data_IF_540391593012
#
_entry.id   IF_540391593012
#
_cell.length_a   1.000
_cell.length_b   1.000
_cell.length_c   1.000
_cell.angle_alpha   90.00
_cell.angle_beta   90.00
_cell.angle_gamma   90.00
#
_symmetry.space_group_name_H-M   'P 1'
#
loop_
_entity.id
_entity.type
_entity.pdbx_description
1 polymer ?
#
# COMPACT_ATOMS: atom_id res chain seq x y z
N UNK A 1 -17.45 4.88 13.10
CA UNK A 1 -17.74 3.83 12.25
C UNK A 1 -16.34 2.99 12.41
N UNK A 2 -15.65 2.16 12.92
CA UNK A 2 -14.41 1.13 13.10
C UNK A 2 -14.06 1.47 11.84
N UNK A 3 -13.52 1.80 11.12
CA UNK A 3 -12.32 1.43 9.89
C UNK A 3 -11.78 0.41 9.31
N UNK A 4 -11.38 -0.38 10.40
CA UNK A 4 -10.43 -1.57 10.52
C UNK A 4 -11.55 -2.62 10.64
N UNK A 5 -12.63 -2.72 11.42
CA UNK A 5 -13.26 -3.40 11.42
C UNK A 5 -14.44 -3.99 10.13
N UNK A 6 -14.32 -2.92 9.52
CA UNK A 6 -14.97 -2.67 7.95
C UNK A 6 -14.53 -3.09 6.56
N UNK A 7 -12.96 -2.86 7.13
CA UNK A 7 -12.86 -3.12 6.05
C UNK A 7 -11.98 -4.73 6.16
N UNK A 8 -12.31 -5.25 7.54
CA UNK A 8 -12.14 -6.73 7.19
C UNK A 8 -13.76 -7.25 6.30
N UNK A 9 -14.31 -6.51 5.53
CA UNK A 9 -15.66 -7.07 4.82
C UNK A 9 -15.10 -6.85 3.07
N UNK A 10 -13.83 -6.31 3.02
CA UNK A 10 -12.77 -5.86 1.88
C UNK A 10 -12.32 -7.11 1.48
N UNK A 11 -12.20 -7.52 -0.02
CA UNK A 11 -10.80 -7.64 -0.81
C UNK A 11 -9.50 -6.81 -0.03
N UNK A 12 -8.28 -6.90 -0.49
CA UNK A 12 -7.09 -6.50 -0.27
C UNK A 12 -6.31 -6.78 -1.57
N UNK A 13 -5.65 -5.63 -2.16
CA UNK A 13 -5.00 -6.04 -3.46
C UNK A 13 -3.88 -5.06 -3.56
N UNK A 14 -2.69 -5.37 -3.89
CA UNK A 14 -1.80 -4.26 -4.21
C UNK A 14 -0.75 -4.20 -5.26
N UNK A 15 -0.58 -3.20 -5.89
CA UNK A 15 -0.02 -3.04 -7.52
C UNK A 15 1.82 -3.05 -7.07
N UNK A 16 2.10 -3.82 -7.88
CA UNK A 16 4.06 -4.39 -8.07
C UNK A 16 4.02 -3.14 -8.97
N UNK A 17 5.04 -2.37 -8.45
CA UNK A 17 5.99 -1.58 -9.44
C UNK A 17 5.79 -0.41 -10.20
N UNK A 18 4.37 0.44 -9.23
CA UNK A 18 3.27 1.33 -9.77
C UNK A 18 4.39 2.51 -9.36
N UNK A 19 5.79 2.17 -9.01
CA UNK A 19 6.64 3.51 -8.62
C UNK A 19 8.19 3.68 -9.48
N UNK A 20 8.69 4.36 -10.07
CA UNK A 20 10.47 4.10 -10.93
C UNK A 20 10.95 3.45 -9.67
N UNK A 21 11.69 2.31 -10.83
CA UNK A 21 13.15 2.23 -9.25
C UNK A 21 12.81 1.29 -8.33
N UNK A 22 11.26 1.31 -7.77
CA UNK A 22 10.94 0.96 -6.70
C UNK A 22 11.55 -1.14 -6.13
N UNK A 23 10.73 -1.56 -7.28
CA UNK A 23 11.19 -2.95 -7.41
C UNK A 23 12.75 -3.55 -7.14
N UNK A 24 13.43 -2.79 -7.69
CA UNK A 24 15.35 -2.59 -7.47
C UNK A 24 15.55 -2.46 -6.20
N UNK A 25 15.33 -1.32 -5.68
CA UNK A 25 15.51 -1.35 -4.34
C UNK A 25 14.91 -1.61 -3.43
N UNK A 26 14.04 -2.75 -3.58
CA UNK A 26 13.38 -3.70 -2.66
C UNK A 26 13.86 -5.19 -2.96
N UNK A 27 14.58 -4.98 -3.88
CA UNK A 27 15.37 -6.04 -4.34
C UNK A 27 14.52 -7.28 -5.30
N UNK A 28 13.40 -6.63 -5.77
CA UNK A 28 12.65 -7.95 -6.54
C UNK A 28 12.35 -7.92 -7.76
N UNK A 29 13.46 -6.66 -8.04
CA UNK A 29 13.48 -7.15 -9.67
C UNK A 29 13.82 -7.88 -10.54
N UNK A 30 14.46 -9.40 -10.23
CA UNK A 30 15.07 -10.48 -10.47
C UNK A 30 13.46 -11.38 -10.73
N UNK A 31 12.99 -11.23 -9.80
CA UNK A 31 11.81 -12.06 -9.93
C UNK A 31 10.78 -11.31 -10.75
N UNK A 32 10.49 -10.28 -11.39
CA UNK A 32 9.75 -9.07 -12.23
C UNK A 32 10.09 -9.48 -13.66
N UNK A 33 11.57 -10.29 -13.78
CA UNK A 33 12.31 -10.04 -14.92
C UNK A 33 11.31 -10.96 -16.09
N UNK A 34 10.68 -11.80 -15.93
CA UNK A 34 9.81 -12.86 -16.59
C UNK A 34 8.26 -12.14 -17.18
N UNK A 35 7.96 -10.80 -16.00
CA UNK A 35 7.10 -10.38 -16.15
C UNK A 35 6.80 -8.91 -17.65
N UNK A 36 6.33 -9.63 -18.78
CA UNK A 36 6.33 -8.51 -20.11
C UNK A 36 4.98 -7.76 -19.85
N UNK A 37 5.67 -6.17 -20.02
CA UNK A 37 4.31 -5.09 -19.66
C UNK A 37 3.90 -4.47 -21.05
N UNK A 38 2.73 -3.62 -21.14
CA UNK A 38 2.52 -3.24 -22.48
C UNK A 38 3.15 -1.78 -22.66
N UNK A 39 3.54 -1.37 -21.96
CA UNK A 39 4.42 -0.23 -21.32
C UNK A 39 6.11 0.02 -20.57
N UNK A 40 6.56 0.44 -21.10
CA UNK A 40 8.07 0.53 -20.37
C UNK A 40 7.67 0.69 -18.53
N UNK A 41 7.29 1.90 -18.50
CA UNK A 41 7.13 2.29 -17.16
C UNK A 41 5.46 1.63 -16.52
N UNK A 42 4.76 1.04 -16.90
CA UNK A 42 3.62 0.17 -16.52
C UNK A 42 4.15 -0.60 -15.53
N UNK A 43 3.02 -0.61 -14.75
CA UNK A 43 3.47 -1.79 -12.92
C UNK A 43 3.11 -3.08 -13.54
N UNK A 44 4.01 -3.86 -13.14
CA UNK A 44 3.90 -5.58 -13.47
C UNK A 44 2.38 -6.25 -13.21
N UNK A 45 1.79 -5.80 -12.66
CA UNK A 45 0.99 -6.28 -11.90
C UNK A 45 0.47 -6.54 -10.41
N UNK A 46 -0.53 -7.19 -10.31
CA UNK A 46 -1.29 -6.89 -8.48
C UNK A 46 -1.36 -8.29 -7.84
N UNK A 47 -1.32 -8.25 -6.69
CA UNK A 47 -1.23 -9.26 -5.63
C UNK A 47 -1.94 -9.29 -5.17
N UNK A 48 -2.87 -10.48 -4.12
CA UNK A 48 -3.84 -9.97 -2.87
C UNK A 48 -2.44 -10.07 -1.76
N UNK A 49 -3.45 -9.16 -0.67
CA UNK A 49 -2.80 -9.32 0.48
C UNK A 49 -3.66 -9.62 1.70
N UNK A 50 -5.36 -9.96 1.03
CA UNK A 50 -6.08 -9.94 2.14
C UNK A 50 -7.23 -10.36 1.29
N UNK A 51 -7.65 -11.38 1.27
CA UNK A 51 -9.49 -12.53 0.86
C UNK A 51 -9.71 -12.82 2.05
N UNK A 52 -10.73 -12.26 2.31
CA UNK A 52 -11.42 -13.13 3.28
C UNK A 52 -12.48 -13.76 3.14
N UNK A 53 -12.14 -15.01 4.25
CA UNK A 53 -12.82 -16.32 3.73
C UNK A 53 -11.93 -17.67 3.32
N UNK A 54 -11.03 -16.74 2.66
CA UNK A 54 -9.91 -18.10 2.25
C UNK A 54 -8.95 -19.19 3.07
N UNK A 55 -8.77 -20.03 2.65
CA UNK A 55 -8.58 -20.69 3.56
C UNK A 55 -6.80 -21.09 4.01
N UNK A 56 -5.78 -19.83 3.60
CA UNK A 56 -4.89 -19.73 3.64
C UNK A 56 -4.04 -18.61 4.45
N UNK A 57 -3.23 -18.61 4.47
CA UNK A 57 -2.40 -17.21 5.39
C UNK A 57 -2.95 -15.94 4.82
N UNK A 58 -3.56 -15.70 3.07
CA UNK A 58 -4.63 -14.83 2.69
C UNK A 58 -6.12 -14.43 3.57
N UNK A 59 -6.14 -15.51 4.54
CA UNK A 59 -7.58 -15.52 5.43
C UNK A 59 -7.65 -14.66 6.49
N UNK A 60 -6.24 -14.45 6.74
CA UNK A 60 -5.58 -13.91 8.07
C UNK A 60 -5.84 -12.26 7.17
N UNK A 61 -6.43 -11.41 8.70
CA UNK A 61 -6.39 -9.98 8.55
C UNK A 61 -5.30 -9.69 8.44
N UNK A 62 -4.76 -8.71 7.49
CA UNK A 62 -3.29 -7.83 8.12
C UNK A 62 -3.35 -6.33 8.82
N UNK A 63 -4.29 -5.90 7.95
CA UNK A 63 -4.12 -4.55 8.63
C UNK A 63 -4.70 -4.01 10.14
N UNK A 64 -3.89 -2.94 10.44
CA UNK A 64 -3.82 -2.83 12.01
C UNK A 64 -3.41 -1.04 11.83
N UNK A 65 -3.92 -0.11 12.54
CA UNK A 65 -3.39 1.43 12.84
C UNK A 65 -2.54 1.38 13.90
N UNK A 66 -2.39 1.00 14.29
CA UNK A 66 -1.65 1.24 15.59
C UNK A 66 0.06 0.44 15.61
N UNK A 67 0.06 -0.77 15.28
CA UNK A 67 0.46 -1.76 15.54
C UNK A 67 1.08 -2.48 14.19
N UNK A 68 2.69 -2.66 14.14
CA UNK A 68 2.96 -3.76 13.14
C UNK A 68 3.60 -5.13 13.97
N UNK A 69 3.30 -6.12 13.93
CA UNK A 69 3.65 -7.42 14.42
C UNK A 69 4.65 -8.32 13.45
N UNK A 70 6.09 -8.18 13.86
CA UNK A 70 7.30 -8.81 13.45
C UNK A 70 7.46 -10.50 13.26
N UNK A 71 5.92 -11.09 14.18
CA UNK A 71 5.63 -12.39 14.52
C UNK A 71 7.44 -12.93 14.09
N UNK A 72 8.37 -12.60 15.19
CA UNK A 72 9.45 -13.76 15.09
C UNK A 72 10.51 -13.48 13.84
N UNK A 73 10.05 -12.69 12.77
CA UNK A 73 10.69 -12.45 11.11
C UNK A 73 11.54 -10.94 11.62
N UNK A 74 12.10 -10.80 12.49
CA UNK A 74 13.43 -9.86 12.33
C UNK A 74 14.21 -9.97 11.29
N UNK A 75 14.77 -11.48 10.98
CA UNK A 75 16.08 -11.44 10.54
C UNK A 75 15.10 -11.50 8.73
N UNK A 76 14.25 -11.70 8.49
CA UNK A 76 13.79 -11.32 6.90
C UNK A 76 13.33 -9.67 6.49
N UNK A 77 14.19 -8.98 7.45
CA UNK A 77 14.52 -7.63 6.96
C UNK A 77 13.28 -6.59 6.69
N UNK A 78 12.46 -6.69 7.58
CA UNK A 78 10.78 -6.10 7.42
C UNK A 78 11.35 -4.53 7.03
N UNK A 79 10.46 -3.84 6.03
CA UNK A 79 10.41 -2.75 5.36
C UNK A 79 9.28 -2.04 5.05
N UNK A 80 8.94 -0.38 5.96
CA UNK A 80 8.26 -0.09 5.37
C UNK A 80 7.77 0.37 3.51
N UNK A 81 6.75 -0.12 3.74
CA UNK A 81 6.12 0.35 2.59
C UNK A 81 5.31 1.52 2.31
N UNK A 82 5.56 2.79 1.92
CA UNK A 82 4.68 3.81 1.92
C UNK A 82 3.95 3.68 1.24
N UNK A 83 2.46 3.69 0.93
CA UNK A 83 1.50 4.01 -0.30
C UNK A 83 0.60 4.91 0.07
N UNK A 84 -0.39 5.45 -1.16
CA UNK A 84 -2.11 5.33 -0.89
C UNK A 84 -2.40 4.69 -1.16
N UNK A 85 -3.36 4.46 -0.10
CA UNK A 85 -4.70 3.26 -0.13
C UNK A 85 -5.76 4.14 -1.05
N UNK A 86 -6.59 3.30 -1.88
CA UNK A 86 -7.60 3.84 -2.20
C UNK A 86 -8.73 2.81 -1.70
N UNK A 87 -10.16 2.99 -0.87
CA UNK A 87 -10.47 2.13 -0.71
C UNK A 87 -11.89 2.31 -1.60
N UNK A 88 -12.36 1.85 -2.23
CA UNK A 88 -13.42 1.63 -3.79
C UNK A 88 -14.84 0.61 -3.32
N UNK A 89 -15.30 1.04 -4.31
CA UNK A 89 -16.99 0.10 -4.21
C UNK A 89 -16.62 -0.23 -5.66
N UNK A 90 -17.19 -1.63 -6.03
CA UNK A 90 -16.97 -2.05 -6.72
C UNK A 90 -18.22 -3.02 -7.52
N UNK A 91 -17.85 -2.78 -9.54
CA UNK A 91 -19.01 -3.72 -9.83
C UNK A 91 -18.72 -4.81 -10.49
N UNK A 92 -19.38 -6.23 -10.29
CA UNK A 92 -19.15 -6.98 -10.39
C UNK A 92 -20.03 -8.22 -11.11
N UNK A 93 -20.25 -8.19 -12.31
CA UNK A 93 -20.86 -9.08 -12.83
C UNK A 93 -20.66 -10.17 -13.72
N UNK A 94 -21.28 -11.54 -13.81
CA UNK A 94 -20.60 -12.59 -14.97
C UNK A 94 -19.36 -12.81 -14.40
N UNK A 95 -19.37 -13.23 -13.13
CA UNK A 95 -17.96 -13.58 -12.71
C UNK A 95 -16.63 -12.53 -13.24
N UNK A 96 -17.12 -11.17 -13.49
CA UNK A 96 -15.79 -10.28 -14.02
C UNK A 96 -16.25 -8.98 -12.81
N UNK A 97 -14.88 -8.52 -12.81
CA UNK A 97 -15.03 -6.95 -12.90
C UNK A 97 -15.41 -5.73 -13.82
N UNK A 98 -16.19 -5.13 -13.76
CA UNK A 98 -16.87 -4.27 -14.83
C UNK A 98 -16.28 -2.95 -14.58
N UNK A 99 -16.09 -2.42 -13.30
CA UNK A 99 -16.09 -0.97 -12.85
C UNK A 99 -14.99 -0.93 -11.48
N UNK A 100 -14.09 -0.32 -10.57
CA UNK A 100 -13.74 -0.17 -9.90
C UNK A 100 -13.90 1.64 -8.96
N UNK A 101 -14.77 1.55 -8.26
CA UNK A 101 -14.57 3.26 -8.00
C UNK A 101 -14.12 3.72 -6.95
N UNK A 102 -13.13 4.13 -6.57
CA UNK A 102 -12.23 5.12 -5.79
C UNK A 102 -13.34 5.72 -5.00
N UNK A 103 -13.87 5.84 -3.58
CA UNK A 103 -14.51 6.52 -2.76
C UNK A 103 -13.68 7.27 -1.49
N UNK A 104 -12.61 6.75 -1.19
CA UNK A 104 -11.39 7.14 -0.25
C UNK A 104 -9.96 7.14 -0.86
N UNK A 105 -8.81 7.99 -0.37
CA UNK A 105 -7.97 7.73 0.03
C UNK A 105 -7.18 7.80 1.39
N UNK A 106 -6.05 7.11 2.35
CA UNK A 106 -5.62 6.84 2.88
C UNK A 106 -4.00 6.67 3.10
N UNK A 107 -3.16 7.49 3.62
CA UNK A 107 -2.18 6.68 4.18
C UNK A 107 -1.86 5.18 4.61
N UNK A 108 -1.21 4.50 3.83
CA UNK A 108 -1.02 3.18 3.85
C UNK A 108 0.39 2.31 4.15
N UNK A 109 0.89 1.69 4.97
CA UNK A 109 2.07 0.68 4.81
C UNK A 109 1.81 -0.41 4.24
N UNK A 110 2.00 -0.79 3.25
CA UNK A 110 2.51 -2.39 2.77
C UNK A 110 3.63 -2.95 3.28
N UNK A 111 3.83 -3.26 4.65
CA UNK A 111 5.13 -3.84 5.26
C UNK A 111 5.20 -4.99 4.67
N UNK A 112 6.29 -5.40 4.80
CA UNK A 112 7.11 -6.44 3.45
C UNK A 112 8.09 -7.26 4.34
N UNK A 113 8.80 -8.04 3.86
CA UNK A 113 9.32 -8.86 4.49
C UNK A 113 10.67 -8.92 3.24
N UNK A 114 12.09 -9.00 3.48
CA UNK A 114 12.89 -8.79 1.93
C UNK A 114 13.81 -10.10 2.14
N UNK A 115 13.42 -11.19 1.62
CA UNK A 115 13.65 -12.51 1.19
C UNK A 115 13.31 -12.75 -0.12
N UNK A 116 14.32 -13.69 -1.14
CA UNK A 116 13.85 -14.55 -2.41
C UNK A 116 14.16 -15.41 -1.81
N UNK A 117 13.01 -16.75 -2.03
CA UNK A 117 13.06 -17.81 -2.30
C UNK A 117 11.89 -18.11 -3.44
N UNK A 118 11.80 -17.20 -4.15
CA UNK A 118 10.95 -17.83 -4.95
C UNK A 118 9.67 -18.21 -5.47
N UNK A 119 9.15 -17.70 -3.66
CA UNK A 119 7.51 -18.08 -3.56
C UNK A 119 6.75 -16.69 -4.05
N UNK A 120 5.28 -16.66 -4.38
CA UNK A 120 4.41 -15.57 -4.61
C UNK A 120 4.44 -14.06 -3.76
N UNK A 121 4.93 -12.91 -4.21
CA UNK A 121 5.27 -11.56 -3.21
C UNK A 121 3.86 -11.61 -2.16
N UNK A 122 2.63 -11.97 -2.01
CA UNK A 122 2.36 -12.28 -0.93
C UNK A 122 2.08 -12.47 0.07
N UNK A 123 3.18 -13.60 0.10
CA UNK A 123 4.13 -14.55 1.13
C UNK A 123 4.37 -13.33 2.24
N UNK A 124 5.28 -12.77 1.56
CA UNK A 124 6.12 -11.97 2.04
C UNK A 124 5.68 -10.45 2.48
N UNK A 125 4.35 -10.45 2.06
CA UNK A 125 3.08 -9.12 2.58
C UNK A 125 1.93 -9.64 3.67
N UNK A 126 1.91 -10.82 3.89
CA UNK A 126 1.08 -11.19 4.94
C UNK A 126 1.42 -12.94 5.26
N UNK A 127 2.04 -12.05 6.44
CA UNK A 127 2.75 -13.09 7.48
C UNK A 127 1.59 -13.32 8.45
N UNK A 128 0.68 -13.05 8.73
CA UNK A 128 0.12 -12.92 10.14
C UNK A 128 -0.77 -11.42 10.25
N UNK A 129 -1.59 -11.69 11.48
CA UNK A 129 -2.20 -10.22 11.83
C UNK A 129 -1.35 -8.99 11.54
N UNK A 130 -1.58 -8.06 11.60
CA UNK A 130 -1.25 -6.84 11.80
C UNK A 130 0.14 -6.73 11.21
N UNK A 131 0.14 -6.57 10.02
CA UNK A 131 1.39 -7.28 9.58
C UNK A 131 1.32 -6.02 8.36
N UNK A 132 0.59 -5.00 7.98
CA UNK A 132 -0.04 -3.90 7.37
C UNK A 132 -0.74 -2.78 7.67
N UNK A 133 -0.77 -1.64 7.63
CA UNK A 133 -1.19 -0.30 8.28
C UNK A 133 -2.14 0.63 7.60
N UNK A 134 -3.39 0.73 7.93
CA UNK A 134 -3.81 2.18 7.04
C UNK A 134 -4.21 2.81 8.24
N UNK A 135 -4.18 4.28 7.88
CA UNK A 135 -4.62 5.42 8.43
C UNK A 135 -6.29 5.40 8.72
N UNK A 136 -6.12 5.82 10.21
CA UNK A 136 -8.04 6.28 10.41
C UNK A 136 -8.26 7.09 9.64
N UNK A 137 -7.71 8.56 9.48
CA UNK A 137 -7.77 9.46 8.57
C UNK A 137 -8.18 9.43 7.33
N UNK A 138 -9.09 8.71 6.71
CA UNK A 138 -9.28 8.67 4.78
C UNK A 138 -10.40 9.69 4.50
N UNK A 139 -10.25 10.07 3.35
CA UNK A 139 -10.33 11.13 2.97
C UNK A 139 -11.07 11.37 1.84
N UNK A 140 -12.15 11.58 1.35
CA UNK A 140 -13.33 11.37 0.37
C UNK A 140 -12.57 11.61 -1.00
N UNK A 141 -13.13 10.64 -2.02
CA UNK A 141 -12.25 11.12 -3.58
C UNK A 141 -13.60 11.99 -3.96
N UNK A 142 -13.74 13.67 -4.74
CA UNK A 142 -14.42 13.88 -5.21
C UNK A 142 -14.91 13.73 -7.01
N UNK A 143 -13.48 13.78 -7.53
CA UNK A 143 -13.02 12.97 -8.56
C UNK A 143 -11.86 11.94 -9.32
N UNK A 144 -11.92 10.77 -9.41
CA UNK A 144 -10.93 10.18 -9.74
C UNK A 144 -9.88 10.53 -10.88
N UNK A 145 -9.78 11.77 -11.30
CA UNK A 145 -8.97 12.28 -12.30
C UNK A 145 -8.16 13.23 -11.79
N UNK A 146 -7.32 14.31 -12.57
CA UNK A 146 -6.12 14.71 -12.37
C UNK A 146 -6.88 16.04 -12.11
N UNK A 147 -7.45 16.33 -12.26
CA UNK A 147 -8.61 17.72 -11.70
C UNK A 147 -9.27 17.37 -10.41
N UNK A 148 -8.88 16.19 -9.27
CA UNK A 148 -9.73 15.82 -8.30
C UNK A 148 -8.83 16.47 -6.89
N UNK A 149 -9.29 16.22 -6.26
CA UNK A 149 -8.18 16.89 -4.69
C UNK A 149 -7.14 15.66 -4.78
N UNK A 150 -7.32 14.84 -4.45
CA UNK A 150 -5.87 13.57 -4.90
C UNK A 150 -4.73 13.90 -5.73
N UNK A 151 -4.64 15.13 -6.57
CA UNK A 151 -3.74 15.38 -7.32
C UNK A 151 -2.61 16.80 -6.36
N UNK A 152 -3.34 17.14 -5.45
CA UNK A 152 -2.74 17.96 -4.65
C UNK A 152 -1.62 17.32 -3.52
N UNK A 153 -1.85 16.02 -3.40
CA UNK A 153 -1.31 15.62 -2.11
C UNK A 153 -0.01 14.63 -2.19
N UNK A 154 1.17 15.16 -1.71
CA UNK A 154 2.17 14.05 -1.35
C UNK A 154 1.96 13.26 -0.02
N UNK A 155 2.72 12.62 -0.41
CA UNK A 155 3.29 11.07 0.25
C UNK A 155 4.80 11.18 1.20
N UNK A 156 4.97 10.90 1.80
CA UNK A 156 6.12 10.37 2.80
C UNK A 156 6.07 9.81 4.05
N UNK A 157 7.29 9.30 4.28
CA UNK A 157 7.98 8.27 5.29
C UNK A 157 8.85 8.58 5.79
N UNK A 158 8.55 8.22 7.41
CA UNK A 158 9.93 8.41 8.50
C UNK A 158 9.77 7.26 9.06
N UNK A 159 10.86 6.63 9.83
CA UNK A 159 10.92 5.81 11.23
C UNK A 159 11.71 6.84 12.00
N UNK A 160 11.04 6.73 12.99
CA UNK A 160 11.57 6.95 14.73
C UNK A 160 12.23 5.84 14.85
N UNK A 161 13.86 5.95 15.78
CA UNK A 161 14.29 5.38 16.31
C UNK A 161 15.22 5.59 17.59
N UNK A 162 14.85 5.38 18.59
CA UNK A 162 15.51 6.05 19.88
C UNK A 162 15.39 7.51 19.99
N UNK A 163 14.58 8.23 19.62
CA UNK A 163 13.84 9.53 19.57
C UNK A 163 14.49 10.01 18.57
N UNK A 164 15.39 9.43 17.32
CA UNK A 164 16.08 10.14 16.02
C UNK A 164 14.64 9.83 15.20
N UNK A 165 14.32 11.00 14.36
CA UNK A 165 13.31 10.91 13.01
C UNK A 165 14.40 10.37 11.84
N UNK A 166 14.32 9.64 11.04
CA UNK A 166 14.79 9.61 9.60
C UNK A 166 13.74 9.28 8.43
N UNK A 167 14.14 9.94 7.70
CA UNK A 167 13.63 9.90 6.31
C UNK A 167 13.57 8.37 5.66
N UNK A 168 12.31 7.83 5.28
CA UNK A 168 12.63 6.23 4.85
C UNK A 168 11.91 6.43 3.54
N UNK A 169 11.05 6.74 3.25
CA UNK A 169 10.97 7.04 1.75
C UNK A 169 10.77 8.59 1.08
N UNK A 170 11.04 8.48 -0.03
CA UNK A 170 11.26 9.85 -0.45
C UNK A 170 9.86 10.65 -0.71
N UNK A 171 9.91 11.79 -0.11
CA UNK A 171 8.71 12.95 -0.16
C UNK A 171 8.55 12.81 -1.70
N UNK A 172 6.73 12.41 -1.98
CA UNK A 172 6.63 12.22 -3.47
C UNK A 172 5.28 12.95 -3.45
N UNK A 173 4.79 13.63 -4.73
CA UNK A 173 3.65 13.92 -5.37
C UNK A 173 2.61 12.87 -5.73
N UNK A 174 2.01 12.63 -5.37
CA UNK A 174 0.68 11.27 -5.93
C UNK A 174 0.61 11.23 -7.35
N UNK A 175 1.42 12.61 -8.01
CA UNK A 175 1.12 12.66 -9.16
C UNK A 175 2.33 11.96 -9.94
N UNK A 176 3.22 11.40 -9.44
CA UNK A 176 4.32 10.91 -9.61
C UNK A 176 4.19 9.42 -9.82
N UNK A 177 3.40 8.98 -9.74
CA UNK A 177 2.93 7.15 -9.67
C UNK A 177 3.39 6.96 -11.04
N UNK A 178 3.70 5.95 -11.97
CA UNK A 178 3.57 5.62 -13.33
C UNK A 178 2.19 5.73 -14.08
N UNK A 179 1.13 4.93 -13.03
CA UNK A 179 -0.21 4.76 -13.60
C UNK A 179 -0.97 5.37 -12.26
N UNK A 180 -1.67 6.44 -12.18
CA UNK A 180 -2.57 7.03 -11.77
C UNK A 180 -3.89 7.44 -12.65
N UNK A 181 -4.75 7.74 -11.63
CA UNK A 181 -6.75 7.96 -12.38
C UNK A 181 -7.42 6.72 -13.10
N UNK A 182 -8.00 7.42 -13.93
CA UNK A 182 -8.10 7.01 -15.18
C UNK A 182 -7.41 5.77 -15.04
N UNK A 183 -5.99 6.19 -15.87
CA UNK A 183 -5.09 5.26 -16.45
C UNK A 183 -4.95 3.67 -15.59
N UNK A 184 -5.21 4.00 -14.16
CA UNK A 184 -4.56 2.77 -12.81
C UNK A 184 -5.46 2.69 -12.78
N UNK A 185 -7.01 2.85 -13.12
CA UNK A 185 -8.14 2.44 -12.89
C UNK A 185 -8.62 0.77 -13.82
N UNK A 186 -8.78 1.39 -15.17
CA UNK A 186 -9.25 0.92 -16.48
C UNK A 186 -7.92 0.00 -16.21
N UNK A 187 -6.41 -0.14 -15.68
CA UNK A 187 -5.32 -1.31 -16.02
C UNK A 187 -5.74 -2.43 -14.97
N UNK A 188 -6.13 -1.77 -13.74
CA UNK A 188 -6.42 -2.55 -12.52
C UNK A 188 -7.47 -3.65 -12.74
N UNK A 189 -8.87 -3.02 -13.42
CA UNK A 189 -10.03 -3.89 -14.18
C UNK A 189 -9.48 -5.01 -15.19
N UNK A 190 -8.30 -4.40 -16.18
CA UNK A 190 -8.05 -5.64 -16.85
C UNK A 190 -6.93 -6.52 -16.44
N UNK A 191 -6.11 -6.12 -15.20
CA UNK A 191 -5.22 -7.09 -14.62
C UNK A 191 -6.55 -8.36 -13.16
N UNK A 192 -7.05 -7.57 -12.85
CA UNK A 192 -8.12 -8.48 -11.81
C UNK A 192 -8.70 -9.46 -13.02
N UNK A 193 -9.24 -9.17 -14.06
CA UNK A 193 -10.02 -10.18 -15.06
C UNK A 193 -8.70 -10.95 -15.92
N UNK A 194 -7.81 -10.54 -16.33
CA UNK A 194 -7.28 -11.07 -16.95
C UNK A 194 -5.59 -11.52 -16.83
N UNK A 195 -4.75 -11.52 -15.55
CA UNK A 195 -3.84 -11.92 -14.88
C UNK A 195 -3.84 -13.04 -14.41
N UNK A 196 -2.91 -13.88 -15.21
CA UNK A 196 -2.56 -15.31 -15.26
C UNK A 196 -1.13 -15.34 -14.04
N UNK A 197 -1.10 -16.88 -13.70
CA UNK A 197 -0.08 -16.58 -12.39
C UNK A 197 1.21 -17.15 -13.49
N UNK A 198 2.06 -16.05 -13.06
CA UNK A 198 3.59 -15.82 -13.91
C UNK A 198 4.43 -15.12 -12.40
N UNK A 199 5.42 -15.73 -12.29
CA UNK A 199 6.55 -15.87 -11.66
C UNK A 199 5.94 -15.55 -10.39
N UNK A 200 6.17 -14.06 -9.65
CA UNK A 200 6.30 -13.48 -8.17
C UNK A 200 4.28 -13.56 -8.13
N UNK A 201 3.60 -13.22 -9.20
CA UNK A 201 2.05 -12.64 -9.44
C UNK A 201 1.44 -14.14 -9.25
N UNK A 202 0.52 -14.29 -8.49
CA UNK A 202 -0.47 -15.23 -8.81
C UNK A 202 -1.47 -14.98 -9.87
N UNK A 203 -2.43 -16.14 -10.29
CA UNK A 203 -3.82 -15.77 -11.29
C UNK A 203 -5.05 -15.30 -10.46
N UNK A 204 -5.32 -13.88 -10.77
CA UNK A 204 -6.45 -13.03 -10.12
C UNK A 204 -7.83 -13.63 -9.99
N UNK A 205 -7.84 -13.93 -10.95
CA UNK A 205 -9.72 -14.66 -11.64
C UNK A 205 -10.37 -15.67 -10.28
N UNK A 206 -9.00 -16.37 -9.51
CA UNK A 206 -9.34 -17.30 -8.92
C UNK A 206 -9.85 -16.45 -7.63
N UNK A 207 -9.28 -15.66 -7.25
CA UNK A 207 -9.81 -14.73 -5.73
C UNK A 207 -10.98 -13.61 -6.15
N UNK A 208 -11.63 -13.48 -7.10
CA UNK A 208 -13.01 -12.64 -7.54
C UNK A 208 -14.32 -13.71 -7.21
N UNK A 209 -14.33 -15.32 -7.13
CA UNK A 209 -15.43 -15.48 -6.48
C UNK A 209 -15.87 -15.21 -5.21
N UNK A 210 -14.40 -14.57 -4.47
CA UNK A 210 -15.07 -13.78 -3.15
C UNK A 210 -15.81 -12.68 -3.46
N UNK A 211 -15.57 -11.91 -4.18
CA UNK A 211 -16.38 -10.38 -4.58
C UNK A 211 -17.69 -10.83 -4.11
N UNK A 212 -18.41 -11.71 -4.27
CA UNK A 212 -19.76 -11.23 -4.47
C UNK A 212 -20.03 -11.56 -2.67
N UNK A 213 -19.25 -11.57 -1.81
CA UNK A 213 -19.94 -11.68 -0.59
C UNK A 213 -19.22 -10.56 0.18
N UNK A 214 -18.21 -9.14 -0.76
CA UNK A 214 -17.35 -8.70 -0.01
C UNK A 214 -18.26 -6.98 -0.22
N UNK A 215 -18.03 -5.89 0.80
CA UNK A 215 -18.19 -4.61 0.74
C UNK A 215 -17.74 -3.78 -0.39
N UNK A 216 -16.77 -4.30 -0.75
CA UNK A 216 -15.39 -2.98 -1.48
C UNK A 216 -14.26 -4.22 -1.70
N UNK A 217 -13.60 -2.99 -2.27
CA UNK A 217 -11.99 -3.52 -2.59
C UNK A 217 -10.92 -1.99 -1.96
N UNK A 218 -9.81 -2.83 -1.18
CA UNK A 218 -8.86 -1.65 -0.58
C UNK A 218 -7.81 -2.42 -1.54
N UNK A 219 -7.27 -1.53 -2.37
CA UNK A 219 -6.15 -1.26 -3.32
C UNK A 219 -4.93 -0.52 -3.11
N UNK A 220 -3.79 -0.91 -2.28
CA UNK A 220 -2.25 -0.34 -2.08
C UNK A 220 -1.71 0.06 -3.45
N UNK A 221 -1.85 1.26 -3.82
CA UNK A 221 -1.53 1.62 -5.42
C UNK A 221 0.06 1.68 -5.41
N UNK A 222 1.20 1.11 -4.91
CA UNK A 222 2.36 0.54 -4.89
C UNK A 222 3.14 1.83 -4.03
N UNK A 223 4.60 1.32 -3.42
CA UNK A 223 5.26 2.04 -2.78
C UNK A 223 6.19 3.25 -3.47
N UNK A 224 6.35 4.16 -2.49
CA UNK A 224 7.18 4.79 -3.27
C UNK A 224 8.63 4.39 -3.40
N UNK A 225 9.24 5.45 -3.72
CA UNK A 225 11.29 5.82 -3.62
C UNK A 225 12.02 5.30 -2.23
N UNK A 226 12.82 4.52 -1.58
CA UNK A 226 13.31 4.67 -0.63
C UNK A 226 14.96 5.71 -0.03
N UNK A 227 14.16 6.68 0.28
CA UNK A 227 15.95 7.12 0.97
C UNK A 227 17.08 6.37 1.24
N UNK A 228 18.52 6.90 1.30
CA UNK A 228 19.34 6.21 1.18
C UNK A 228 19.92 5.27 2.56
N UNK A 229 18.63 5.75 3.55
CA UNK A 229 18.58 5.25 5.12
C UNK A 229 17.19 4.02 4.74
N UNK A 230 16.50 4.20 3.90
CA UNK A 230 15.62 3.32 3.80
C UNK A 230 16.30 2.37 2.99
N UNK A 231 17.29 2.12 2.00
CA UNK A 231 17.63 1.31 1.18
C UNK A 231 18.05 0.39 2.35
N UNK A 232 18.85 0.80 3.65
CA UNK A 232 20.37 0.18 4.21
C UNK A 232 19.76 -0.35 5.48
N UNK A 233 18.55 0.42 6.10
CA UNK A 233 18.03 -0.23 7.42
C UNK A 233 16.40 -0.73 7.74
N UNK A 234 16.66 -1.54 8.41
CA UNK A 234 15.10 -2.62 8.25
C UNK A 234 14.46 -2.01 9.60
N UNK A 235 13.72 -2.38 9.64
CA UNK A 235 12.31 -2.39 11.14
C UNK A 235 12.95 -3.27 11.94
N UNK A 236 13.08 -3.12 13.45
CA UNK A 236 13.58 -3.26 14.77
C UNK A 236 12.28 -3.15 15.74
N UNK A 237 11.83 -3.52 16.60
CA UNK A 237 10.95 -3.39 17.44
C UNK A 237 11.32 -2.95 18.73
N UNK A 238 10.18 -1.65 18.74
CA UNK A 238 10.26 -0.37 19.30
C UNK A 238 10.36 1.08 17.94
N UNK A 239 10.47 0.19 17.30
CA UNK A 239 10.74 1.38 16.02
C UNK A 239 9.13 2.46 15.94
N UNK A 240 8.99 3.60 15.89
CA UNK A 240 7.52 4.29 15.70
C UNK A 240 8.20 4.51 13.84
N UNK A 241 6.88 4.22 13.21
CA UNK A 241 6.91 4.61 11.85
C UNK A 241 5.83 5.57 11.40
N UNK A 242 6.04 6.62 10.67
CA UNK A 242 5.21 7.64 10.55
C UNK A 242 4.82 7.22 8.69
N UNK A 243 3.57 7.07 8.56
CA UNK A 243 3.53 7.41 6.58
C UNK A 243 2.59 8.54 7.28
N UNK A 244 2.54 9.67 6.05
CA UNK A 244 1.50 10.97 5.88
C UNK A 244 1.56 11.09 4.30
N UNK A 245 0.00 10.92 3.87
CA UNK A 245 -0.77 11.54 3.00
C UNK A 245 -1.36 12.87 3.50
N UNK A 246 -0.59 14.48 2.85
CA UNK A 246 -0.87 15.40 2.80
C UNK A 246 -1.16 16.12 1.60
N UNK A 247 -2.06 17.48 1.77
CA UNK A 247 -1.90 18.57 1.06
C UNK A 247 -0.47 19.36 0.75
N UNK A 248 0.02 19.20 0.24
CA UNK A 248 1.14 19.56 0.15
C UNK A 248 1.38 21.29 -0.35
N UNK A 249 0.10 21.94 -0.57
CA UNK A 249 -0.45 23.51 -0.60
C UNK A 249 -0.99 23.86 0.69
N UNK A 250 -1.31 22.93 1.85
CA UNK A 250 -1.50 23.30 3.22
C UNK A 250 -0.92 23.27 4.21
N UNK A 251 0.28 22.37 4.07
CA UNK A 251 1.23 21.78 4.93
C UNK A 251 2.72 22.09 4.35
N UNK A 252 3.90 22.66 5.31
CA UNK A 252 5.02 22.16 4.68
C UNK A 252 5.55 20.74 5.43
N UNK A 253 6.87 20.39 5.13
CA UNK A 253 7.56 19.79 5.31
C UNK A 253 7.81 19.79 6.68
N UNK A 254 8.19 20.80 7.17
CA UNK A 254 7.93 21.79 8.93
C UNK A 254 6.75 21.37 9.75
N UNK A 255 6.06 21.24 9.43
CA UNK A 255 4.62 20.89 9.66
C UNK A 255 4.79 19.41 10.20
N UNK A 256 5.17 18.51 9.14
CA UNK A 256 4.96 17.08 9.14
C UNK A 256 5.91 16.88 9.85
N UNK A 257 7.06 17.22 9.92
CA UNK A 257 8.70 17.13 11.39
C UNK A 257 7.96 17.67 12.85
N UNK A 258 7.41 18.42 12.95
CA UNK A 258 7.05 19.81 13.93
C UNK A 258 5.85 18.16 14.50
N UNK A 259 5.04 17.78 13.67
CA UNK A 259 3.84 16.77 14.26
C UNK A 259 4.84 15.37 15.12
N UNK A 260 5.78 14.94 14.07
CA UNK A 260 6.61 13.48 14.60
C UNK A 260 7.47 13.71 15.86
N UNK A 261 7.62 14.91 15.69
CA UNK A 261 8.51 15.74 17.38
C UNK A 261 7.94 15.98 18.56
N UNK A 262 6.33 15.55 18.34
CA UNK A 262 5.21 15.56 19.69
C UNK A 262 4.66 16.66 19.41
N UNK A 263 5.11 17.95 18.68
CA UNK A 263 4.32 19.38 18.72
C UNK A 263 2.87 19.17 18.63
N UNK A 264 2.12 19.71 19.55
CA UNK A 264 0.25 20.08 18.70
C UNK A 264 -0.02 20.72 17.86
N UNK A 265 0.00 20.33 16.87
CA UNK A 265 -0.21 20.67 15.31
C UNK A 265 -1.64 19.91 14.79
N UNK A 266 -1.96 20.79 14.43
CA UNK A 266 -3.38 20.43 13.94
C UNK A 266 -3.07 20.01 12.45
N UNK A 267 -3.19 18.76 11.90
CA UNK A 267 -2.88 18.83 10.04
C UNK A 267 -4.08 18.06 9.41
N UNK A 268 -5.17 19.51 9.46
CA UNK A 268 -6.47 18.90 8.25
C UNK A 268 -5.99 19.05 6.95
N UNK A 269 -6.66 17.76 6.08
CA UNK A 269 -6.19 18.11 5.07
C UNK A 269 -5.03 16.92 4.91
N UNK A 270 -4.74 16.44 6.03
CA UNK A 270 -3.28 14.85 6.10
C UNK A 270 -4.18 13.94 6.64
N UNK A 271 -3.63 12.49 6.23
CA UNK A 271 -4.00 10.86 6.47
C UNK A 271 -2.47 10.57 6.97
N UNK A 272 -2.90 10.76 8.11
CA UNK A 272 -1.09 10.29 9.13
C UNK A 272 -1.65 8.97 9.86
N UNK A 273 -0.58 7.88 9.39
CA UNK A 273 -0.64 6.50 9.84
C UNK A 273 0.44 6.69 10.72
N UNK A 274 0.58 6.26 11.97
CA UNK A 274 1.65 5.90 12.89
C UNK A 274 1.77 4.83 13.79
N UNK A 275 2.25 3.97 14.03
CA UNK A 275 2.74 2.52 14.21
C UNK A 275 3.38 2.41 15.01
N UNK A 276 3.30 1.24 15.88
CA UNK A 276 4.71 0.80 16.44
C UNK A 276 4.96 -0.37 16.55
N UNK A 277 6.21 -1.23 15.78
CA UNK A 277 6.48 -2.14 15.62
C UNK A 277 6.83 -3.16 16.79
N UNK A 278 6.30 -4.37 16.97
CA UNK A 278 6.16 -5.12 18.33
C UNK A 278 6.77 -6.49 17.87
#
# INVERSE_FOLDING_TARGET
>A
MNLIEDLKDYLGFAVAGNFANHLGEAGEADEFSVIETKEKDAPKGMFPFYIKGHDSFLGTYPICDEVILTHGREDDKLQVEAEVALICDFVYENEKVIDIVPKYFSAFNDCSLRFQDGSKLSTKKNWGEKTKGISQDIIPIDDFSEKGILGKYHISSFIKRDGIVYDYGTTSSVKSYSYFFEKLKDWMIDILNCQEDCGPLEELGQFLKYAHNSKGIIIAAGATAYTDFGKKNFLKKGDEIFVYVYNAHAHSFQDIMNDMCGMDIYLGQCSKLHQIVK
#
